data_IF_712726432211
#
_entry.id   IF_712726432211
#
_cell.length_a   1.000
_cell.length_b   1.000
_cell.length_c   1.000
_cell.angle_alpha   90.00
_cell.angle_beta   90.00
_cell.angle_gamma   90.00
#
_symmetry.space_group_name_H-M   'P 1'
#
loop_
_entity.id
_entity.type
_entity.pdbx_description
1 polymer ?
#
# COMPACT_ATOMS: atom_id res chain seq x y z
N UNK A 1 99.57 4.17 -20.55
CA UNK A 1 98.65 3.57 -21.87
C UNK A 1 97.24 3.50 -20.95
N UNK A 2 96.32 4.26 -21.36
CA UNK A 2 94.90 4.69 -20.97
C UNK A 2 94.29 4.10 -22.25
N UNK A 3 93.00 2.96 -21.95
CA UNK A 3 92.28 2.94 -22.70
C UNK A 3 91.29 3.73 -22.34
N UNK A 4 90.33 4.35 -23.20
CA UNK A 4 88.76 4.54 -22.60
C UNK A 4 87.56 4.15 -22.99
N UNK A 5 87.10 3.52 -21.83
CA UNK A 5 85.35 2.69 -21.34
C UNK A 5 84.40 3.76 -22.22
N UNK A 6 84.00 3.05 -23.44
CA UNK A 6 82.93 3.57 -24.08
C UNK A 6 81.26 3.25 -23.22
N UNK A 7 80.98 4.13 -22.95
CA UNK A 7 79.20 4.88 -22.23
C UNK A 7 78.58 3.43 -23.21
N UNK A 8 77.75 2.89 -23.24
CA UNK A 8 76.63 2.72 -24.07
C UNK A 8 75.28 2.68 -23.60
N UNK A 9 74.63 4.05 -24.02
CA UNK A 9 73.53 4.79 -22.93
C UNK A 9 72.31 3.38 -23.70
N UNK A 10 71.83 2.59 -22.82
CA UNK A 10 70.61 1.84 -22.87
C UNK A 10 68.93 2.80 -23.12
N UNK A 11 68.64 2.70 -24.19
CA UNK A 11 67.25 3.46 -24.00
C UNK A 11 66.22 2.38 -23.17
N UNK A 12 65.58 2.74 -21.95
CA UNK A 12 64.33 1.85 -22.00
C UNK A 12 63.44 2.46 -22.83
N UNK A 13 62.53 1.61 -23.15
CA UNK A 13 61.26 2.03 -23.56
C UNK A 13 60.06 1.68 -23.42
N UNK A 14 59.63 2.78 -21.82
CA UNK A 14 58.40 2.88 -20.89
C UNK A 14 57.26 2.60 -21.60
N UNK A 15 56.86 1.29 -22.18
CA UNK A 15 55.95 0.84 -22.20
C UNK A 15 54.09 1.36 -21.65
N UNK A 16 53.91 2.15 -22.16
CA UNK A 16 52.72 2.74 -21.33
C UNK A 16 51.76 1.69 -21.60
N UNK A 17 51.26 0.84 -20.48
CA UNK A 17 49.64 -0.19 -20.58
C UNK A 17 49.37 0.61 -19.81
N UNK A 18 48.22 1.28 -20.97
CA UNK A 18 46.56 2.43 -20.88
C UNK A 18 45.94 0.69 -19.88
N UNK A 19 46.20 0.68 -18.52
CA UNK A 19 44.63 -0.24 -18.16
C UNK A 19 43.70 0.20 -18.89
N UNK A 20 42.95 -0.49 -19.57
CA UNK A 20 41.19 -0.30 -19.46
C UNK A 20 40.77 -0.81 -18.14
N UNK A 21 40.78 0.37 -17.20
CA UNK A 21 39.99 -0.15 -15.92
C UNK A 21 38.54 -0.57 -16.60
N UNK A 22 38.15 -1.15 -16.64
CA UNK A 22 36.79 -1.60 -16.91
C UNK A 22 35.82 -0.84 -15.57
N UNK A 23 35.18 -0.20 -15.69
CA UNK A 23 34.16 0.58 -14.82
C UNK A 23 33.24 -0.56 -14.37
N UNK A 24 33.80 -1.15 -13.41
CA UNK A 24 32.85 -2.00 -12.56
C UNK A 24 31.43 -1.53 -12.46
N UNK A 25 29.94 -1.28 -13.02
CA UNK A 25 29.20 -0.71 -12.69
C UNK A 25 28.57 -1.23 -11.17
N UNK A 26 28.96 0.13 -10.54
CA UNK A 26 28.59 0.11 -9.03
C UNK A 26 27.28 -0.39 -9.34
N UNK A 27 26.83 -1.42 -7.90
CA UNK A 27 26.22 -1.75 -7.43
C UNK A 27 24.83 -0.71 -7.32
N UNK A 28 23.71 -1.28 -7.45
CA UNK A 28 22.39 -0.46 -6.82
C UNK A 28 21.55 -1.06 -5.59
N UNK A 29 21.73 -0.04 -4.72
CA UNK A 29 20.98 -0.50 -3.33
C UNK A 29 19.67 -0.34 -3.39
N UNK A 30 19.05 -0.86 -3.77
CA UNK A 30 16.89 -0.92 -3.26
C UNK A 30 16.38 -1.26 -2.35
N UNK A 31 16.01 -0.40 -1.33
CA UNK A 31 15.58 -0.25 0.11
C UNK A 31 14.23 -0.38 0.01
N UNK A 32 13.59 -1.15 0.59
CA UNK A 32 11.94 -0.98 0.50
C UNK A 32 11.15 -2.01 1.82
N UNK A 33 9.76 -1.03 1.42
CA UNK A 33 8.81 -1.73 2.95
C UNK A 33 8.10 -2.67 2.27
N UNK A 34 8.05 -3.16 0.62
CA UNK A 34 7.31 -4.06 0.16
C UNK A 34 7.70 -5.11 0.52
N UNK A 35 7.26 -6.04 1.81
CA UNK A 35 7.87 -7.34 1.96
C UNK A 35 6.96 -8.38 2.87
N UNK A 36 5.20 -7.91 2.30
CA UNK A 36 4.57 -8.49 2.97
C UNK A 36 3.33 -9.07 1.73
N UNK A 37 2.85 -10.03 1.64
CA UNK A 37 3.39 -11.31 1.80
C UNK A 37 4.80 -11.52 1.83
N UNK A 38 5.72 -12.84 2.39
CA UNK A 38 7.41 -13.06 2.33
C UNK A 38 7.24 -12.89 0.91
N UNK A 39 6.43 -13.38 -0.28
CA UNK A 39 6.66 -13.93 -1.41
C UNK A 39 6.78 -12.61 -2.55
N UNK A 40 6.27 -11.61 -2.00
CA UNK A 40 5.88 -10.45 -2.49
C UNK A 40 7.55 -10.01 -2.55
N UNK A 41 8.66 -9.80 -1.67
CA UNK A 41 9.85 -9.42 -1.69
C UNK A 41 10.51 -10.67 -2.41
N UNK A 42 10.56 -11.89 -2.57
CA UNK A 42 11.37 -12.86 -3.47
C UNK A 42 10.73 -12.65 -4.96
N UNK A 43 9.87 -12.32 -5.18
CA UNK A 43 9.09 -11.85 -6.51
C UNK A 43 9.49 -10.55 -7.26
N UNK A 44 9.79 -9.57 -6.42
CA UNK A 44 10.42 -8.35 -6.41
C UNK A 44 12.00 -8.70 -7.42
N UNK A 45 12.11 -9.42 -6.07
CA UNK A 45 14.20 -9.64 -6.51
C UNK A 45 14.30 -10.61 -7.75
N UNK A 46 13.81 -11.26 -7.88
CA UNK A 46 14.14 -12.76 -8.53
C UNK A 46 13.08 -12.71 -9.84
N UNK A 47 12.15 -11.95 -9.79
CA UNK A 47 11.17 -11.96 -11.08
C UNK A 47 11.50 -10.67 -11.53
N UNK A 48 10.63 -9.07 -11.05
CA UNK A 48 10.69 -8.02 -11.60
C UNK A 48 11.87 -7.57 -11.70
N UNK A 49 12.92 -7.74 -11.19
CA UNK A 49 14.64 -7.00 -11.16
C UNK A 49 15.34 -7.90 -11.90
N UNK A 50 15.13 -8.89 -12.42
CA UNK A 50 15.76 -9.56 -13.36
C UNK A 50 15.77 -9.21 -14.63
N UNK A 51 15.97 -8.35 -15.27
CA UNK A 51 16.15 -7.55 -16.60
C UNK A 51 16.16 -6.01 -15.97
N UNK A 52 16.85 -5.53 -15.02
CA UNK A 52 16.93 -4.10 -14.53
C UNK A 52 18.30 -4.00 -14.96
N UNK A 53 18.86 -3.09 -15.21
CA UNK A 53 20.74 -2.68 -15.88
C UNK A 53 21.63 -2.40 -14.49
N UNK A 54 22.79 -3.26 -15.06
CA UNK A 54 23.46 -3.26 -13.85
C UNK A 54 22.94 -4.47 -12.51
N UNK A 55 24.40 -4.26 -11.53
CA UNK A 55 23.90 -5.42 -10.15
C UNK A 55 22.72 -4.56 -9.25
N UNK A 56 21.38 -4.91 -9.47
CA UNK A 56 20.70 -4.52 -8.16
C UNK A 56 20.65 -5.61 -6.69
N UNK A 57 20.71 -4.69 -5.42
CA UNK A 57 20.42 -5.78 -4.12
C UNK A 57 19.22 -4.90 -4.03
N UNK A 58 18.15 -6.24 -3.82
CA UNK A 58 17.07 -5.81 -3.64
C UNK A 58 16.80 -6.47 -1.59
N UNK A 59 16.61 -5.03 -1.10
CA UNK A 59 16.97 -4.96 0.64
C UNK A 59 15.55 -4.59 1.18
N UNK A 60 14.79 -5.31 1.94
CA UNK A 60 13.61 -5.40 2.76
C UNK A 60 13.98 -4.73 3.97
N UNK A 61 12.59 -4.18 4.37
CA UNK A 61 12.41 -4.09 6.01
C UNK A 61 11.12 -3.40 6.41
N UNK A 62 11.02 -3.94 7.70
CA UNK A 62 9.73 -3.62 8.24
C UNK A 62 9.26 -1.51 8.21
N UNK A 63 8.39 -0.96 7.88
CA UNK A 63 8.54 0.51 7.94
C UNK A 63 8.98 1.26 9.28
N UNK A 64 8.91 0.69 10.22
CA UNK A 64 9.78 1.20 11.39
C UNK A 64 11.26 0.90 10.73
N UNK A 65 11.58 0.01 10.83
CA UNK A 65 12.81 -0.28 10.63
C UNK A 65 13.43 0.85 9.48
N UNK A 66 12.61 0.61 8.27
CA UNK A 66 12.91 1.37 7.10
C UNK A 66 13.20 2.83 7.87
N UNK A 67 12.53 3.31 8.39
CA UNK A 67 12.42 4.70 8.87
C UNK A 67 13.63 4.82 9.57
N UNK A 68 14.17 4.24 10.73
CA UNK A 68 15.11 4.34 11.64
C UNK A 68 16.26 4.44 10.50
N UNK A 69 16.61 3.47 9.73
CA UNK A 69 17.95 3.32 8.60
C UNK A 69 17.83 4.51 7.67
N UNK A 70 17.13 4.94 7.23
CA UNK A 70 16.82 6.39 6.66
C UNK A 70 17.01 7.38 7.28
N UNK A 71 16.82 7.80 8.61
CA UNK A 71 17.24 8.61 9.11
C UNK A 71 18.66 8.32 10.29
N UNK A 72 19.47 7.18 9.90
CA UNK A 72 20.49 7.06 10.68
C UNK A 72 21.60 7.35 9.51
N UNK A 73 21.21 6.98 8.47
CA UNK A 73 22.65 7.17 7.10
C UNK A 73 22.60 8.31 6.85
N UNK A 74 21.75 9.42 6.85
CA UNK A 74 21.47 10.82 6.62
C UNK A 74 22.06 11.65 7.85
N UNK A 75 22.10 11.09 9.02
CA UNK A 75 22.14 11.35 9.97
C UNK A 75 24.09 11.38 10.49
N UNK A 76 24.56 10.28 9.99
CA UNK A 76 25.94 9.49 9.75
C UNK A 76 26.52 10.39 8.43
N UNK A 77 25.95 11.19 7.22
CA UNK A 77 26.44 11.71 6.41
C UNK A 77 27.55 10.69 5.34
N UNK A 78 26.82 9.22 5.41
CA UNK A 78 27.23 8.50 4.52
C UNK A 78 26.06 7.30 4.17
N UNK A 79 25.91 7.85 2.70
CA UNK A 79 24.66 7.09 2.45
C UNK A 79 24.82 5.50 1.81
N UNK A 80 24.11 4.49 1.78
CA UNK A 80 24.56 3.31 1.22
C UNK A 80 23.30 2.83 -0.08
N UNK A 81 22.47 3.13 0.42
CA UNK A 81 20.79 3.74 -0.62
C UNK A 81 20.95 3.75 -1.89
N UNK A 82 20.58 3.70 -2.49
CA UNK A 82 20.39 4.18 -4.15
C UNK A 82 19.25 4.66 -4.52
N UNK A 83 18.24 3.67 -4.31
CA UNK A 83 17.20 4.00 -4.26
C UNK A 83 15.79 3.64 -3.28
N UNK A 84 15.00 3.95 -2.66
CA UNK A 84 13.92 3.87 -2.14
C UNK A 84 12.54 3.22 -3.22
N UNK A 85 11.51 2.06 -2.44
CA UNK A 85 10.63 1.62 -2.48
C UNK A 85 9.58 1.98 -1.11
N UNK A 86 8.30 2.67 -1.62
CA UNK A 86 7.49 2.37 0.18
C UNK A 86 6.70 3.28 -0.18
N UNK A 87 5.32 2.91 0.28
CA UNK A 87 4.05 3.50 0.60
C UNK A 87 3.91 5.02 0.69
N UNK A 88 3.33 5.74 -0.10
CA UNK A 88 2.94 6.78 0.34
C UNK A 88 3.33 7.77 1.32
N UNK A 89 2.29 7.19 2.63
CA UNK A 89 2.21 7.73 3.45
C UNK A 89 3.92 7.61 4.56
N UNK A 90 4.64 6.62 3.84
CA UNK A 90 5.79 5.99 4.78
C UNK A 90 6.94 6.82 3.58
N UNK A 91 6.48 7.17 2.75
CA UNK A 91 7.96 8.35 2.06
C UNK A 91 7.44 9.62 2.43
N UNK A 92 6.53 10.20 3.05
CA UNK A 92 6.05 11.17 3.22
C UNK A 92 6.88 11.97 4.40
N UNK A 93 7.42 11.44 5.44
CA UNK A 93 8.54 11.95 6.66
C UNK A 93 9.50 11.89 6.24
N UNK A 94 10.08 11.30 5.41
CA UNK A 94 11.61 11.40 4.97
C UNK A 94 11.78 13.17 3.08
N UNK A 95 10.40 13.61 3.24
CA UNK A 95 10.60 14.69 2.40
C UNK A 95 11.77 15.88 2.66
N UNK A 96 12.21 16.47 2.08
CA UNK A 96 13.33 17.40 2.91
C UNK A 96 14.13 17.00 3.24
N UNK A 97 14.44 16.07 4.53
CA UNK A 97 15.32 15.49 4.97
C UNK A 97 15.95 14.84 4.59
N UNK A 98 15.64 13.19 3.98
CA UNK A 98 16.15 12.40 3.41
C UNK A 98 16.21 12.00 1.85
N UNK A 99 15.09 12.55 1.36
CA UNK A 99 14.35 12.32 -0.22
C UNK A 99 15.39 13.86 -0.92
N UNK A 100 15.79 13.58 -2.48
CA UNK A 100 16.25 14.54 -3.20
C UNK A 100 14.66 14.63 -4.18
N UNK A 101 14.70 15.60 -4.70
CA UNK A 101 13.49 16.34 -6.11
C UNK A 101 13.86 15.27 -7.38
N UNK A 102 13.03 14.86 -7.77
CA UNK A 102 13.32 13.82 -9.29
C UNK A 102 12.88 14.36 -10.29
N UNK A 103 12.16 15.84 -10.85
CA UNK A 103 12.10 16.70 -11.33
C UNK A 103 12.46 15.70 -12.92
N UNK A 104 13.59 15.36 -12.98
CA UNK A 104 14.30 15.36 -14.01
C UNK A 104 14.33 13.89 -14.80
N UNK A 105 13.79 13.20 -13.35
CA UNK A 105 13.21 12.09 -13.43
C UNK A 105 12.17 11.77 -14.33
N UNK A 106 10.92 12.33 -14.43
CA UNK A 106 9.86 12.31 -14.71
C UNK A 106 9.83 13.14 -16.19
N UNK A 107 11.11 13.87 -16.53
CA UNK A 107 11.04 13.65 -18.27
C UNK A 107 11.62 12.52 -18.38
N UNK A 108 11.87 11.26 -18.01
CA UNK A 108 12.56 9.92 -18.50
C UNK A 108 11.40 8.55 -18.55
N UNK A 109 10.23 8.89 -17.53
CA UNK A 109 9.20 8.27 -17.67
C UNK A 109 7.85 8.93 -18.31
N UNK A 110 8.35 10.09 -19.15
CA UNK A 110 6.89 11.09 -19.39
C UNK A 110 5.91 10.27 -20.35
N UNK A 111 6.65 9.20 -21.28
CA UNK A 111 5.85 8.35 -22.43
C UNK A 111 5.00 7.29 -21.71
N UNK A 112 5.12 7.05 -20.06
CA UNK A 112 4.90 5.73 -19.56
C UNK A 112 3.20 5.92 -19.37
N UNK A 113 2.42 7.56 -19.67
CA UNK A 113 1.34 7.51 -19.13
C UNK A 113 0.56 7.41 -18.03
N UNK A 114 1.51 7.61 -17.26
CA UNK A 114 1.29 7.80 -15.81
C UNK A 114 -0.05 9.00 -15.24
N UNK A 115 -0.96 8.13 -14.86
CA UNK A 115 -2.11 9.30 -14.50
C UNK A 115 -2.20 10.29 -13.14
N UNK A 116 -2.06 11.81 -14.36
CA UNK A 116 -1.68 12.65 -13.44
C UNK A 116 -1.96 13.12 -11.54
N UNK A 117 -3.44 12.26 -11.51
CA UNK A 117 -3.61 12.51 -9.89
C UNK A 117 -2.37 11.60 -8.96
N UNK A 118 -1.96 10.36 -9.47
CA UNK A 118 -0.63 9.69 -8.97
C UNK A 118 0.43 10.70 -9.06
N UNK A 119 0.87 11.02 -10.10
CA UNK A 119 2.19 12.36 -10.07
C UNK A 119 2.07 13.31 -9.00
N UNK A 120 0.79 13.88 -9.18
CA UNK A 120 0.06 14.62 -7.44
C UNK A 120 0.70 14.07 -6.65
N UNK A 121 0.07 12.70 -6.19
CA UNK A 121 0.76 12.37 -4.93
C UNK A 121 1.82 12.02 -4.78
N UNK A 122 2.92 11.96 -5.46
CA UNK A 122 4.25 12.01 -5.46
C UNK A 122 5.11 12.99 -5.34
N UNK A 123 4.29 14.03 -5.36
CA UNK A 123 4.98 15.54 -4.81
C UNK A 123 4.66 15.56 -3.38
N UNK A 124 4.25 14.64 -2.46
CA UNK A 124 4.36 14.60 -1.32
C UNK A 124 3.97 16.25 -0.24
N UNK A 125 2.68 17.08 -1.23
CA UNK A 125 2.78 18.46 -0.42
C UNK A 125 3.69 19.31 -0.90
N UNK A 126 4.68 18.59 -1.72
CA UNK A 126 5.95 19.87 -1.88
C UNK A 126 5.18 20.25 -3.63
N UNK A 127 6.06 21.12 -3.97
CA UNK A 127 5.97 21.54 -5.71
C UNK A 127 7.02 20.82 -6.44
N UNK A 128 7.78 20.06 -5.81
CA UNK A 128 8.51 19.19 -6.54
C UNK A 128 8.24 17.68 -6.29
N UNK A 129 8.79 16.76 -7.86
CA UNK A 129 8.31 15.47 -7.32
C UNK A 129 9.61 14.85 -6.65
N UNK A 130 9.10 13.84 -5.82
CA UNK A 130 9.92 13.28 -4.89
C UNK A 130 9.68 12.00 -5.21
N UNK A 131 8.79 11.16 -5.37
CA UNK A 131 8.74 9.69 -5.65
C UNK A 131 8.31 9.71 -7.32
N UNK A 132 8.71 8.75 -7.83
CA UNK A 132 7.75 8.00 -9.28
C UNK A 132 6.84 7.06 -8.46
N UNK A 133 5.42 7.25 -8.96
CA UNK A 133 4.34 6.09 -8.55
C UNK A 133 5.21 4.63 -9.31
N UNK A 134 4.90 3.85 -8.32
CA UNK A 134 5.66 2.52 -9.14
C UNK A 134 4.55 1.28 -9.15
N UNK A 135 3.71 1.41 -8.62
CA UNK A 135 2.75 -0.11 -8.71
C UNK A 135 1.25 0.62 -7.25
N UNK A 136 0.58 0.45 -7.45
CA UNK A 136 -0.82 0.63 -6.92
C UNK A 136 -1.72 -0.60 -6.68
N UNK A 137 -2.23 -0.54 -5.46
CA UNK A 137 -3.23 -1.80 -4.83
C UNK A 137 -4.51 -1.03 -4.35
N UNK A 138 -5.59 -1.91 -3.67
CA UNK A 138 -6.63 -1.32 -2.94
C UNK A 138 -7.19 -2.89 -2.51
N UNK A 139 -8.08 -2.84 -1.51
CA UNK A 139 -8.78 -3.92 -0.84
C UNK A 139 -10.13 -4.31 -2.02
N UNK A 140 -10.82 -4.85 -1.69
CA UNK A 140 -11.92 -5.60 -2.58
C UNK A 140 -12.48 -6.55 -1.05
N UNK A 141 -13.70 -6.55 -1.64
CA UNK A 141 -14.71 -7.76 -1.04
C UNK A 141 -14.71 -8.96 -2.00
N UNK A 142 -14.69 -10.54 -1.57
CA UNK A 142 -14.42 -11.28 -1.88
C UNK A 142 -15.54 -12.41 -1.43
N UNK A 143 -16.02 -13.23 -2.00
CA UNK A 143 -17.42 -13.64 -2.02
C UNK A 143 -17.50 -15.29 -2.54
N UNK A 144 -17.12 -16.30 -1.99
CA UNK A 144 -17.59 -17.66 -2.79
C UNK A 144 -18.71 -17.83 -3.60
N UNK A 145 -18.63 -18.23 -4.45
CA UNK A 145 -20.20 -18.63 -5.22
C UNK A 145 -21.74 -18.97 -4.34
N UNK A 146 -20.93 -19.54 -3.50
CA UNK A 146 -22.14 -20.30 -2.80
C UNK A 146 -22.83 -19.61 -1.43
N UNK A 147 -22.32 -18.35 -1.73
CA UNK A 147 -23.02 -17.61 -0.72
C UNK A 147 -23.94 -16.27 -1.99
N UNK A 148 -23.47 -16.04 -3.15
CA UNK A 148 -24.76 -15.85 -3.98
C UNK A 148 -26.25 -15.64 -3.94
N UNK A 149 -26.70 -16.90 -3.41
CA UNK A 149 -27.77 -17.41 -3.02
C UNK A 149 -28.74 -16.65 -2.14
N UNK A 150 -27.85 -16.57 -1.27
CA UNK A 150 -28.13 -15.35 -0.20
C UNK A 150 -28.36 -14.05 0.24
N UNK A 151 -28.06 -13.61 -1.63
CA UNK A 151 -28.07 -12.03 -1.57
C UNK A 151 -29.35 -11.49 -1.39
N UNK A 152 -29.38 -10.21 -1.07
CA UNK A 152 -30.88 -9.88 -0.88
C UNK A 152 -31.54 -9.46 -2.22
N UNK A 153 -32.98 -9.59 -1.94
CA UNK A 153 -33.38 -9.95 -3.64
C UNK A 153 -33.64 -8.19 -4.12
N UNK A 154 -32.74 -8.11 -5.31
CA UNK A 154 -32.59 -6.91 -6.17
C UNK A 154 -31.73 -6.20 -6.10
N UNK A 155 -30.40 -6.91 -4.94
CA UNK A 155 -29.34 -6.30 -4.30
C UNK A 155 -28.12 -6.74 -5.76
N UNK A 156 -27.27 -5.67 -6.08
CA UNK A 156 -26.31 -5.83 -6.81
C UNK A 156 -24.08 -5.48 -6.25
N UNK A 157 -24.25 -6.86 -6.14
CA UNK A 157 -22.54 -6.95 -5.64
C UNK A 157 -21.57 -5.53 -6.07
N UNK A 158 -21.76 -5.23 -6.81
CA UNK A 158 -20.78 -3.99 -7.22
C UNK A 158 -21.39 -2.90 -6.96
N UNK A 159 -22.81 -3.18 -5.90
CA UNK A 159 -23.15 -1.59 -5.48
C UNK A 159 -24.01 -2.05 -4.48
N UNK A 160 -23.01 -2.94 -3.28
CA UNK A 160 -23.74 -3.18 -1.83
C UNK A 160 -23.65 -2.09 -1.12
N UNK A 161 -24.61 -1.69 -0.07
CA UNK A 161 -24.29 -0.86 0.69
C UNK A 161 -24.14 -1.83 2.08
N UNK A 162 -23.59 -1.04 3.31
CA UNK A 162 -23.10 -1.72 4.89
C UNK A 162 -24.85 -2.26 5.02
N UNK A 163 -25.84 -1.91 4.77
CA UNK A 163 -26.56 -2.64 5.26
C UNK A 163 -26.98 -3.99 4.49
N UNK A 164 -26.59 -3.64 3.32
CA UNK A 164 -26.74 -5.03 2.71
C UNK A 164 -26.00 -5.78 2.88
N UNK A 165 -24.94 -5.77 2.96
CA UNK A 165 -24.25 -7.08 3.50
C UNK A 165 -24.19 -7.30 4.48
N UNK A 166 -24.97 -6.88 5.78
CA UNK A 166 -25.43 -7.36 7.16
C UNK A 166 -26.79 -8.04 6.78
N UNK A 167 -27.85 -7.76 5.70
CA UNK A 167 -28.51 -8.73 5.78
C UNK A 167 -28.07 -9.64 4.82
N UNK A 168 -27.35 -10.03 4.14
CA UNK A 168 -26.67 -10.74 3.50
C UNK A 168 -26.29 -11.60 3.86
N UNK A 169 -25.07 -11.91 4.89
CA UNK A 169 -24.35 -12.38 5.94
C UNK A 169 -25.36 -13.10 6.61
N UNK A 170 -26.17 -12.10 7.55
CA UNK A 170 -27.30 -12.57 8.66
C UNK A 170 -28.64 -13.64 7.62
N UNK A 171 -28.87 -13.76 6.20
CA UNK A 171 -29.38 -14.76 5.46
C UNK A 171 -28.35 -16.19 5.55
N UNK A 172 -27.00 -15.91 5.31
CA UNK A 172 -26.66 -17.11 5.29
C UNK A 172 -26.43 -17.53 7.06
N UNK A 173 -26.50 -16.75 7.68
CA UNK A 173 -26.88 -17.39 9.21
C UNK A 173 -27.97 -18.02 9.51
N UNK A 174 -29.05 -17.10 9.53
CA UNK A 174 -30.09 -18.15 9.83
C UNK A 174 -30.86 -18.96 8.56
N UNK A 175 -29.80 -19.46 7.50
CA UNK A 175 -30.30 -20.68 6.60
C UNK A 175 -28.78 -21.85 7.15
N UNK A 176 -28.38 -21.18 7.49
CA UNK A 176 -26.84 -22.40 7.50
C UNK A 176 -26.79 -22.67 8.94
N UNK A 177 -27.46 -21.53 9.83
CA UNK A 177 -26.40 -21.51 11.55
C UNK A 177 -25.19 -21.11 11.47
N UNK A 178 -24.48 -21.09 10.75
CA UNK A 178 -23.14 -20.47 10.38
C UNK A 178 -22.93 -18.89 9.98
N UNK A 179 -22.20 -18.20 10.90
CA UNK A 179 -21.27 -16.96 10.61
C UNK A 179 -20.15 -17.30 9.29
N UNK A 180 -20.67 -16.45 8.13
CA UNK A 180 -19.64 -16.48 7.02
C UNK A 180 -18.84 -15.45 6.24
N UNK A 181 -19.41 -14.38 6.75
CA UNK A 181 -18.64 -13.10 6.58
C UNK A 181 -17.49 -13.20 7.60
N UNK A 182 -16.40 -12.80 7.09
CA UNK A 182 -15.08 -12.31 7.69
C UNK A 182 -14.36 -11.03 7.63
N UNK A 183 -13.47 -10.86 8.42
CA UNK A 183 -12.43 -9.79 8.54
C UNK A 183 -10.76 -9.86 8.71
N UNK A 184 -9.89 -9.81 8.33
CA UNK A 184 -8.24 -9.78 8.34
C UNK A 184 -8.19 -9.32 10.00
N UNK A 185 -8.88 -9.60 11.14
CA UNK A 185 -9.11 -8.73 12.54
C UNK A 185 -8.23 -9.18 13.50
N UNK A 186 -7.05 -10.10 13.13
CA UNK A 186 -5.98 -10.93 13.57
C UNK A 186 -4.54 -10.31 14.18
N UNK A 187 -4.06 -10.06 15.40
CA UNK A 187 -2.87 -9.02 15.50
C UNK A 187 -2.12 -8.63 14.55
N UNK A 188 -1.78 -8.94 12.87
CA UNK A 188 -1.05 -8.38 11.89
C UNK A 188 -2.20 -8.07 10.67
N UNK A 189 -3.63 -8.37 10.93
CA UNK A 189 -4.64 -8.09 10.27
C UNK A 189 -4.67 -6.78 9.82
N UNK A 190 -5.31 -6.35 8.57
CA UNK A 190 -5.52 -5.40 8.09
C UNK A 190 -7.03 -4.01 8.32
N UNK A 191 -7.30 -4.70 9.45
CA UNK A 191 -8.49 -3.93 10.22
C UNK A 191 -8.79 -2.50 10.37
N UNK A 192 -7.57 -2.18 10.85
CA UNK A 192 -7.21 -0.52 10.93
C UNK A 192 -7.59 0.23 10.17
N UNK A 193 -7.02 -0.38 8.50
CA UNK A 193 -7.11 0.04 6.91
C UNK A 193 -8.82 -0.21 6.86
N UNK A 194 -9.88 -0.84 7.03
CA UNK A 194 -11.29 -1.22 7.32
C UNK A 194 -11.67 0.05 7.30
N UNK A 195 -11.38 0.66 8.60
CA UNK A 195 -12.02 1.47 9.68
C UNK A 195 -11.18 2.63 8.56
N UNK A 196 -9.97 3.20 8.30
CA UNK A 196 -10.07 3.84 7.55
C UNK A 196 -10.05 4.93 6.32
N UNK A 197 -10.07 3.64 5.84
CA UNK A 197 -10.49 3.92 4.14
C UNK A 197 -11.67 3.29 3.50
N UNK A 198 -12.63 2.74 4.35
CA UNK A 198 -13.98 2.09 4.10
C UNK A 198 -15.05 2.42 5.10
N UNK A 199 -14.67 2.53 5.76
CA UNK A 199 -15.82 2.14 7.06
C UNK A 199 -16.24 4.14 7.69
N UNK A 200 -15.27 4.42 7.87
CA UNK A 200 -15.40 5.71 8.72
C UNK A 200 -15.90 6.67 6.96
N UNK A 201 -14.68 6.94 6.31
CA UNK A 201 -15.76 7.84 4.62
C UNK A 201 -16.69 7.59 4.91
N UNK A 202 -17.25 6.27 4.45
CA UNK A 202 -18.70 5.45 4.01
C UNK A 202 -19.82 6.32 5.36
N UNK A 203 -19.43 6.21 6.46
CA UNK A 203 -20.23 7.08 7.32
C UNK A 203 -20.29 7.87 7.69
N UNK A 204 -19.04 8.44 7.45
CA UNK A 204 -18.72 10.14 8.30
C UNK A 204 -18.43 11.50 7.04
N UNK A 205 -17.84 10.39 5.86
CA UNK A 205 -17.02 11.50 5.23
C UNK A 205 -16.30 11.82 5.86
N UNK A 206 -15.04 11.52 6.52
CA UNK A 206 -13.88 11.79 6.97
C UNK A 206 -13.57 10.58 8.13
N UNK A 207 -12.55 10.88 8.22
CA UNK A 207 -11.25 9.83 9.30
C UNK A 207 -10.91 10.39 10.53
N UNK A 208 -10.28 11.36 10.73
CA UNK A 208 -9.85 12.01 11.67
C UNK A 208 -11.11 13.37 12.84
N UNK A 209 -11.23 14.36 11.16
CA UNK A 209 -11.81 15.58 11.55
C UNK A 209 -13.41 15.33 12.25
N UNK A 210 -13.72 13.95 11.92
CA UNK A 210 -14.75 12.95 11.97
C UNK A 210 -15.30 11.85 12.81
N UNK A 211 -13.89 11.57 13.68
CA UNK A 211 -14.11 10.58 14.71
C UNK A 211 -15.18 10.48 15.48
N UNK A 212 -15.25 11.43 16.71
CA UNK A 212 -16.61 11.61 17.32
C UNK A 212 -17.85 11.74 17.19
N UNK A 213 -18.17 11.95 15.44
CA UNK A 213 -19.44 12.53 15.16
C UNK A 213 -20.40 11.98 15.18
N UNK A 214 -21.74 12.16 15.79
CA UNK A 214 -23.31 11.36 15.16
C UNK A 214 -23.15 10.40 14.58
N UNK A 215 -22.77 11.01 12.82
CA UNK A 215 -21.80 10.04 12.24
C UNK A 215 -21.44 8.59 12.23
N UNK A 216 -20.65 8.69 13.49
CA UNK A 216 -19.27 8.01 13.87
C UNK A 216 -20.27 7.36 14.82
N UNK A 217 -21.10 7.44 15.46
CA UNK A 217 -22.02 6.72 16.62
C UNK A 217 -22.73 5.72 15.51
N UNK A 218 -23.71 6.38 14.90
CA UNK A 218 -24.26 5.62 14.13
C UNK A 218 -23.12 4.35 12.82
N UNK A 219 -22.43 4.72 12.70
CA UNK A 219 -21.16 3.38 12.16
C UNK A 219 -20.84 3.08 13.14
N UNK A 220 -20.71 2.85 14.22
CA UNK A 220 -20.11 1.88 15.15
C UNK A 220 -21.12 1.30 15.62
N UNK A 221 -22.40 1.41 15.78
CA UNK A 221 -23.74 0.58 16.36
C UNK A 221 -24.18 -0.02 14.78
N UNK A 222 -23.50 0.13 14.20
CA UNK A 222 -23.87 -0.63 12.86
C UNK A 222 -22.80 -1.59 12.31
N UNK A 223 -21.41 -1.55 12.84
CA UNK A 223 -20.61 -2.39 12.81
C UNK A 223 -20.87 -3.22 13.77
N UNK A 224 -21.04 -3.11 15.23
CA UNK A 224 -22.10 -3.97 16.04
C UNK A 224 -22.61 -5.03 15.54
N UNK A 225 -23.68 -4.32 14.72
CA UNK A 225 -24.98 -5.52 14.19
C UNK A 225 -23.85 -6.42 12.82
N UNK A 226 -23.30 -5.63 12.55
CA UNK A 226 -22.05 -6.73 11.25
C UNK A 226 -21.25 -7.23 11.66
N UNK A 227 -20.71 -7.24 13.07
CA UNK A 227 -20.05 -7.95 13.45
C UNK A 227 -20.76 -8.87 14.29
N UNK A 228 -22.01 -9.01 14.80
CA UNK A 228 -22.65 -10.09 15.63
C UNK A 228 -23.00 -11.37 14.13
N UNK A 229 -23.37 -10.76 13.11
CA UNK A 229 -23.38 -11.90 11.84
C UNK A 229 -21.61 -12.51 10.97
N UNK A 230 -20.92 -11.91 11.51
CA UNK A 230 -19.46 -12.22 10.88
C UNK A 230 -19.22 -13.46 11.90
N UNK A 231 -18.23 -13.92 11.09
CA UNK A 231 -17.23 -15.15 11.82
C UNK A 231 -16.67 -14.85 13.21
N UNK A 232 -16.85 -15.70 14.23
CA UNK A 232 -16.13 -15.14 15.51
C UNK A 232 -14.35 -15.38 15.63
N UNK A 233 -13.75 -16.15 14.58
CA UNK A 233 -12.82 -16.58 13.91
C UNK A 233 -12.01 -15.14 13.45
N UNK A 234 -12.71 -14.00 12.74
CA UNK A 234 -12.26 -13.17 12.42
C UNK A 234 -10.62 -12.56 13.22
N UNK A 235 -11.14 -12.58 14.72
CA UNK A 235 -9.79 -12.03 15.69
C UNK A 235 -8.62 -12.46 15.47
N UNK A 236 -8.50 -13.82 14.49
CA UNK A 236 -7.47 -14.61 14.74
C UNK A 236 -6.83 -14.81 12.94
N UNK A 237 -7.57 -14.80 12.07
CA UNK A 237 -7.11 -14.17 11.13
C UNK A 237 -6.42 -12.56 10.38
N UNK A 238 -5.30 -12.78 10.15
CA UNK A 238 -4.23 -12.03 9.50
C UNK A 238 -4.15 -11.53 7.99
N UNK A 239 -4.72 -12.81 7.33
CA UNK A 239 -5.42 -12.99 5.77
C UNK A 239 -6.30 -13.66 5.63
N UNK A 240 -7.01 -13.28 4.72
CA UNK A 240 -8.55 -13.94 4.46
C UNK A 240 -8.43 -15.13 3.33
N UNK A 241 -7.05 -15.10 3.08
CA UNK A 241 -7.22 -16.39 1.73
C UNK A 241 -7.41 -17.78 2.42
N UNK A 242 -7.09 -17.91 3.52
CA UNK A 242 -6.66 -19.18 3.73
C UNK A 242 -8.47 -19.81 4.46
N UNK A 243 -9.08 -18.80 5.08
CA UNK A 243 -10.65 -18.60 5.49
C UNK A 243 -11.52 -19.05 4.32
N UNK A 244 -11.05 -18.22 3.46
CA UNK A 244 -11.84 -18.41 1.88
C UNK A 244 -11.62 -19.92 1.35
N UNK A 245 -10.22 -20.57 1.24
CA UNK A 245 -10.21 -21.81 0.67
C UNK A 245 -10.78 -22.47 1.17
N UNK A 246 -10.69 -22.32 2.54
CA UNK A 246 -11.34 -23.68 4.19
C UNK A 246 -12.64 -23.52 3.64
N UNK A 247 -13.41 -22.63 3.19
CA UNK A 247 -14.80 -22.59 3.22
C UNK A 247 -14.93 -22.39 4.40
N UNK A 248 -14.44 -21.34 5.77
CA UNK A 248 -14.83 -21.54 7.05
C UNK A 248 -15.41 -19.46 7.03
N UNK A 249 -15.29 -18.83 5.95
CA UNK A 249 -15.65 -18.22 5.85
C UNK A 249 -15.93 -17.77 4.00
N UNK A 250 -17.40 -17.58 3.66
CA UNK A 250 -18.24 -17.05 2.44
C UNK A 250 -17.80 -15.41 1.96
N UNK A 251 -17.76 -15.10 2.76
CA UNK A 251 -17.74 -13.45 2.20
C UNK A 251 -16.40 -13.14 2.75
N UNK A 252 -15.17 -12.22 2.50
CA UNK A 252 -14.49 -11.19 3.25
C UNK A 252 -14.45 -10.03 2.57
N UNK A 253 -13.44 -9.21 3.84
CA UNK A 253 -12.67 -8.11 3.22
C UNK A 253 -11.22 -7.76 2.99
N UNK A 254 -10.57 -7.86 2.37
CA UNK A 254 -9.02 -8.09 2.12
C UNK A 254 -8.12 -7.22 1.03
N UNK A 255 -6.87 -7.10 1.41
CA UNK A 255 -6.10 -6.27 0.38
C UNK A 255 -6.19 -7.12 -0.61
N UNK A 256 -6.11 -6.86 -2.22
CA UNK A 256 -6.18 -7.55 -3.21
C UNK A 256 -4.90 -8.83 -3.11
N UNK A 257 -3.61 -8.49 -2.69
CA UNK A 257 -2.54 -9.30 -2.89
C UNK A 257 -2.82 -10.54 -1.77
N UNK A 258 -3.68 -10.01 -0.52
CA UNK A 258 -4.22 -11.21 -0.01
C UNK A 258 -5.28 -12.06 0.19
N UNK A 259 -5.81 -12.01 -0.96
CA UNK A 259 -6.68 -12.51 -1.28
C UNK A 259 -5.94 -13.29 -2.88
N UNK A 260 -5.10 -12.62 -3.37
CA UNK A 260 -4.95 -13.29 -4.92
C UNK A 260 -4.94 -14.80 -4.99
N UNK A 261 -4.20 -15.45 -4.25
CA UNK A 261 -3.57 -17.03 -4.45
C UNK A 261 -5.45 -17.55 -4.64
N UNK A 262 -6.25 -17.10 -3.72
CA UNK A 262 -7.29 -17.94 -3.10
C UNK A 262 -8.17 -17.75 -4.55
N UNK A 263 -8.43 -16.32 -5.58
CA UNK A 263 -9.17 -16.04 -7.07
C UNK A 263 -8.35 -17.06 -7.88
N UNK A 264 -6.73 -17.09 -7.98
CA UNK A 264 -5.95 -17.92 -8.49
C UNK A 264 -6.22 -19.06 -8.91
N UNK A 265 -6.00 -19.94 -7.99
CA UNK A 265 -6.20 -20.79 -7.67
C UNK A 265 -7.56 -21.44 -7.59
N UNK A 266 -8.48 -20.91 -6.95
CA UNK A 266 -9.99 -21.63 -7.37
C UNK A 266 -11.01 -20.39 -7.96
N UNK A 267 -10.09 -19.75 -9.39
CA UNK A 267 -11.41 -18.51 -9.73
C UNK A 267 -12.93 -19.02 -10.10
N UNK A 268 -13.29 -20.00 -10.59
CA UNK A 268 -14.39 -20.87 -10.78
C UNK A 268 -15.29 -21.06 -9.72
N UNK A 269 -14.74 -20.21 -8.40
CA UNK A 269 -15.32 -20.57 -7.09
C UNK A 269 -15.53 -19.12 -6.53
N UNK A 270 -14.98 -18.07 -6.93
CA UNK A 270 -14.52 -16.99 -6.20
C UNK A 270 -15.84 -15.64 -7.10
N UNK A 271 -16.11 -14.60 -6.66
CA UNK A 271 -16.40 -13.14 -7.16
C UNK A 271 -15.73 -12.63 -6.34
N UNK A 272 -15.06 -11.11 -7.15
CA UNK A 272 -14.48 -10.34 -6.17
C UNK A 272 -15.41 -8.78 -6.75
N UNK A 273 -15.32 -8.16 -5.90
CA UNK A 273 -16.69 -6.94 -5.95
C UNK A 273 -16.14 -6.12 -5.36
N UNK A 274 -16.67 -4.07 -4.97
CA UNK A 274 -16.26 -3.37 -4.49
C UNK A 274 -16.79 -3.23 -3.13
N UNK A 275 -15.71 -2.69 -2.07
CA UNK A 275 -16.46 -2.69 -0.75
C UNK A 275 -17.86 -1.83 -0.27
N UNK A 276 -18.80 -2.08 0.37
CA UNK A 276 -19.70 -1.56 0.60
C UNK A 276 -20.23 0.44 0.88
N UNK A 277 -21.15 0.73 0.21
CA UNK A 277 -21.17 1.94 0.64
C UNK A 277 -22.00 2.53 1.83
N UNK A 278 -21.34 3.61 1.92
CA UNK A 278 -22.41 4.27 3.63
C UNK A 278 -23.16 5.12 3.34
N UNK A 279 -23.92 5.44 4.10
CA UNK A 279 -24.55 7.40 3.88
C UNK A 279 -24.38 8.38 3.32
N UNK A 280 -22.81 8.25 3.42
CA UNK A 280 -21.87 9.34 2.55
C UNK A 280 -21.43 8.87 1.40
N UNK A 281 -21.24 7.59 0.82
CA UNK A 281 -20.94 7.48 -0.24
C UNK A 281 -20.27 5.45 -0.12
N UNK A 282 -19.61 5.53 -0.68
CA UNK A 282 -18.12 4.39 -1.20
C UNK A 282 -17.00 5.06 -0.95
N UNK A 283 -16.23 4.57 0.62
CA UNK A 283 -15.16 4.40 0.87
C UNK A 283 -14.39 3.60 0.40
N UNK A 284 -13.14 4.24 -0.33
CA UNK A 284 -11.96 3.32 -1.15
C UNK A 284 -10.39 4.18 -0.39
N UNK A 285 -9.52 3.29 -0.17
CA UNK A 285 -8.29 2.96 0.24
C UNK A 285 -7.16 3.09 -1.00
N UNK A 286 -6.69 3.93 -1.66
CA UNK A 286 -5.88 3.45 -2.77
C UNK A 286 -4.37 3.66 -1.84
N UNK A 287 -4.06 1.77 -2.29
CA UNK A 287 -2.22 1.62 -1.83
C UNK A 287 -1.30 2.10 -2.66
N UNK A 288 -0.93 3.15 -2.99
CA UNK A 288 0.14 3.53 -3.83
C UNK A 288 1.68 3.45 -2.94
N UNK A 289 2.73 2.77 -3.83
CA UNK A 289 4.37 2.45 -3.92
C UNK A 289 4.84 3.69 -4.74
N UNK A 290 5.38 4.25 -3.70
CA UNK A 290 6.53 5.03 -4.86
C UNK A 290 8.41 4.97 -5.27
N UNK A 291 8.64 5.09 -6.04
CA UNK A 291 10.50 5.18 -6.20
C UNK A 291 10.66 6.25 -6.00
N UNK A 292 11.50 6.42 -4.62
CA UNK A 292 12.01 7.75 -4.57
C UNK A 292 14.07 7.74 -4.48
N UNK A 293 14.50 8.44 -4.80
CA UNK A 293 16.25 8.63 -4.38
C UNK A 293 16.51 9.54 -3.38
N UNK A 294 16.83 8.51 -2.63
CA UNK A 294 17.89 9.41 -1.17
C UNK A 294 18.59 10.71 -1.54
N UNK A 295 18.66 11.75 -0.90
CA UNK A 295 19.88 12.75 -0.73
C UNK A 295 21.27 12.08 -1.08
N UNK A 296 22.62 12.62 -1.44
CA UNK A 296 23.53 11.66 -1.55
C UNK A 296 23.71 10.14 -2.19
N UNK A 297 22.79 9.93 -2.72
CA UNK A 297 22.95 8.66 -3.51
C UNK A 297 24.29 8.27 -3.90
N UNK A 298 25.17 7.34 -3.31
CA UNK A 298 26.21 7.32 -4.52
C UNK A 298 26.18 7.01 -5.51
N UNK A 299 25.15 5.98 -6.22
CA UNK A 299 24.69 5.56 -7.66
C UNK A 299 23.44 6.11 -7.98
N UNK A 300 23.26 7.35 -8.02
CA UNK A 300 21.77 7.74 -8.70
C UNK A 300 21.80 7.55 -10.05
N UNK A 301 22.86 7.30 -11.06
CA UNK A 301 22.34 6.83 -12.04
C UNK A 301 21.76 5.22 -12.41
N UNK A 302 22.15 4.38 -11.33
CA UNK A 302 21.47 3.08 -11.36
C UNK A 302 20.48 3.36 -10.60
N UNK A 303 20.08 4.57 -9.83
CA UNK A 303 18.88 4.39 -9.26
C UNK A 303 17.46 4.89 -10.31
N UNK A 304 18.17 5.77 -11.20
CA UNK A 304 17.12 6.17 -12.48
C UNK A 304 16.96 4.78 -12.84
N UNK A 305 17.88 4.33 -13.54
CA UNK A 305 17.69 3.56 -13.95
C UNK A 305 16.86 2.33 -13.29
N UNK A 306 16.77 1.84 -12.43
CA UNK A 306 15.61 1.35 -11.77
C UNK A 306 14.45 2.01 -11.79
N UNK A 307 14.02 2.83 -11.70
CA UNK A 307 13.32 3.57 -11.34
C UNK A 307 12.46 3.05 -12.98
N UNK A 308 12.88 3.50 -14.31
CA UNK A 308 13.19 3.45 -15.46
C UNK A 308 12.43 2.14 -15.84
N UNK A 309 13.05 1.08 -15.38
CA UNK A 309 12.97 -0.63 -15.55
C UNK A 309 11.75 -0.76 -15.08
N UNK A 310 11.35 -0.59 -13.57
CA UNK A 310 10.37 -0.91 -13.07
C UNK A 310 8.96 -0.14 -13.36
N UNK A 311 8.73 1.19 -14.23
CA UNK A 311 7.75 1.71 -14.46
C UNK A 311 7.53 1.25 -16.05
N UNK A 312 8.20 0.32 -16.71
CA UNK A 312 8.34 -0.45 -18.36
C UNK A 312 7.21 -0.89 -17.62
N UNK A 313 6.05 -0.76 -18.90
CA UNK A 313 4.53 -1.65 -19.32
C UNK A 313 4.95 -2.81 -18.76
N UNK A 314 6.00 -3.51 -19.36
CA UNK A 314 6.19 -5.25 -19.24
C UNK A 314 6.48 -5.69 -18.03
N UNK A 315 7.10 -4.81 -16.92
CA UNK A 315 7.85 -4.68 -15.68
C UNK A 315 6.08 -4.80 -14.96
N UNK A 316 5.45 -3.36 -15.48
CA UNK A 316 4.12 -3.52 -14.88
C UNK A 316 3.34 -4.33 -14.62
N UNK A 317 3.18 -5.00 -15.84
CA UNK A 317 2.40 -6.28 -16.28
C UNK A 317 2.57 -7.90 -15.38
N UNK A 318 4.05 -7.70 -15.29
CA UNK A 318 4.51 -8.75 -14.47
C UNK A 318 4.28 -8.36 -13.06
N UNK A 319 4.32 -6.90 -12.97
CA UNK A 319 4.02 -6.65 -11.47
C UNK A 319 2.82 -7.30 -11.18
N UNK A 320 1.53 -6.64 -11.82
CA UNK A 320 0.30 -7.58 -11.61
C UNK A 320 0.07 -8.67 -11.86
N UNK A 321 1.05 -9.54 -12.15
CA UNK A 321 0.55 -10.97 -12.37
C UNK A 321 1.38 -12.15 -11.58
N UNK A 322 2.49 -11.21 -10.56
CA UNK A 322 3.25 -12.36 -9.88
C UNK A 322 3.49 -11.33 -8.43
N UNK A 323 3.08 -10.02 -7.92
CA UNK A 323 3.07 -9.40 -7.05
C UNK A 323 1.37 -9.17 -6.57
N UNK A 324 0.19 -9.05 -7.49
CA UNK A 324 -1.00 -8.71 -7.14
C UNK A 324 -0.92 -7.05 -7.26
N UNK A 325 0.07 -6.20 -7.29
CA UNK A 325 -0.21 -4.80 -7.57
C UNK A 325 -0.58 -4.55 -9.05
N UNK A 326 -1.36 -3.73 -9.46
CA UNK A 326 -1.90 -3.00 -10.56
C UNK A 326 -1.11 -1.90 -10.86
N UNK A 327 -0.55 -2.51 -12.46
CA UNK A 327 0.22 -1.20 -13.33
C UNK A 327 -0.40 0.34 -13.00
N UNK A 328 0.34 1.52 -12.61
CA UNK A 328 0.44 2.62 -12.39
C UNK A 328 0.58 3.82 -13.74
N UNK A 329 0.97 2.55 -14.91
CA UNK A 329 1.58 3.09 -16.40
C UNK A 329 0.24 2.97 -17.22
N UNK A 330 0.14 3.25 -18.24
CA UNK A 330 -0.64 2.62 -19.21
C UNK A 330 -0.53 1.96 -19.99
N UNK A 331 -0.72 0.62 -19.26
CA UNK A 331 -0.67 -0.80 -20.03
C UNK A 331 -1.84 -1.67 -19.89
N UNK A 332 -2.48 -1.97 -21.21
CA UNK A 332 -3.40 -2.90 -21.39
C UNK A 332 -3.24 -4.52 -20.70
N UNK A 333 -4.00 -4.77 -19.79
CA UNK A 333 -3.76 -5.92 -19.44
C UNK A 333 -4.11 -7.40 -20.03
N UNK A 334 -2.78 -8.27 -20.52
CA UNK A 334 -2.82 -9.47 -21.57
C UNK A 334 -4.52 -9.73 -21.31
N UNK A 335 -4.87 -10.05 -22.71
CA UNK A 335 -6.61 -11.51 -22.42
C UNK A 335 -6.21 -12.65 -21.78
N UNK A 336 -4.72 -12.96 -21.44
CA UNK A 336 -4.15 -14.28 -21.36
C UNK A 336 -4.13 -14.24 -19.66
N UNK A 337 -4.55 -13.04 -19.19
CA UNK A 337 -4.01 -12.95 -17.48
C UNK A 337 -5.22 -13.80 -16.73
N UNK A 338 -4.25 -14.27 -15.84
CA UNK A 338 -4.93 -15.13 -15.04
C UNK A 338 -6.57 -14.88 -14.71
N UNK A 339 -7.22 -15.95 -14.80
CA UNK A 339 -8.71 -15.51 -13.92
C UNK A 339 -8.68 -15.21 -12.81
N UNK A 340 -8.06 -15.60 -12.02
CA UNK A 340 -8.13 -14.76 -10.24
C UNK A 340 -7.62 -13.22 -10.49
N UNK A 341 -6.60 -12.69 -11.34
CA UNK A 341 -6.43 -11.48 -11.57
C UNK A 341 -7.17 -10.27 -12.67
N UNK A 342 -7.67 -11.30 -13.41
CA UNK A 342 -9.05 -10.61 -14.02
C UNK A 342 -9.84 -9.85 -12.82
N UNK A 343 -10.40 -11.00 -12.50
CA UNK A 343 -11.51 -10.63 -10.97
C UNK A 343 -10.85 -9.78 -10.03
N UNK A 344 -10.12 -9.64 -9.60
CA UNK A 344 -9.03 -8.56 -8.46
C UNK A 344 -9.84 -7.06 -10.03
N UNK A 345 -9.04 -7.36 -10.96
CA UNK A 345 -9.22 -6.18 -11.77
C UNK A 345 -10.36 -5.24 -11.98
N UNK A 346 -11.68 -6.12 -12.06
CA UNK A 346 -12.62 -5.69 -12.48
C UNK A 346 -13.14 -5.39 -10.96
N UNK A 347 -12.79 -5.88 -10.00
CA UNK A 347 -13.03 -5.17 -8.42
C UNK A 347 -12.89 -3.39 -8.56
N UNK A 348 -11.35 -3.85 -8.85
CA UNK A 348 -10.53 -2.33 -8.44
C UNK A 348 -10.91 -1.12 -9.22
N UNK A 349 -11.64 -1.52 -10.67
CA UNK A 349 -12.14 -0.64 -11.66
C UNK A 349 -13.44 -0.30 -11.37
N UNK A 350 -14.50 -1.28 -10.50
CA UNK A 350 -15.58 -1.30 -10.56
C UNK A 350 -15.52 -0.13 -9.11
N UNK A 351 -14.88 -0.29 -8.24
CA UNK A 351 -14.08 0.47 -7.01
C UNK A 351 -14.10 2.07 -7.76
N UNK A 352 -13.16 2.19 -8.67
CA UNK A 352 -12.45 3.46 -8.90
C UNK A 352 -13.68 3.95 -10.01
N UNK A 353 -14.46 3.72 -10.57
CA UNK A 353 -15.31 4.39 -11.02
C UNK A 353 -16.69 4.37 -11.12
N UNK A 354 -17.05 4.11 -9.22
CA UNK A 354 -18.08 4.20 -8.54
C UNK A 354 -18.28 5.58 -8.22
N UNK A 355 -19.70 5.91 -8.72
CA UNK A 355 -20.41 7.52 -8.64
C UNK A 355 -19.90 7.99 -7.60
N UNK A 356 -20.41 7.25 -6.71
CA UNK A 356 -20.46 7.50 -5.24
C UNK A 356 -18.60 7.16 -3.93
N UNK A 357 -17.85 7.27 -4.78
CA UNK A 357 -16.51 6.98 -4.72
C UNK A 357 -16.05 7.62 -3.91
N UNK A 358 -15.63 7.50 -2.83
CA UNK A 358 -14.98 8.24 -1.41
C UNK A 358 -13.05 7.91 -1.62
N UNK A 359 -12.54 8.75 -1.89
CA UNK A 359 -11.03 8.48 -1.80
C UNK A 359 -10.80 8.68 -0.50
N UNK A 360 -9.78 7.51 0.23
CA UNK A 360 -9.56 7.75 1.82
C UNK A 360 -7.80 7.60 1.12
N UNK A 361 -7.15 8.27 1.86
CA UNK A 361 -5.59 7.87 1.38
C UNK A 361 -4.91 7.42 2.56
N UNK A 362 -3.55 6.67 2.97
CA UNK A 362 -2.72 6.70 3.67
C UNK A 362 -2.49 7.34 4.44
N UNK A 363 -2.87 7.23 5.86
CA UNK A 363 -2.00 8.75 6.48
C UNK A 363 -0.83 9.07 6.36
N UNK A 364 -0.92 10.46 6.43
CA UNK A 364 0.34 10.98 6.01
C UNK A 364 1.29 12.10 7.49
N UNK A 365 1.85 12.45 7.57
CA UNK A 365 2.94 13.15 8.45
C UNK A 365 2.89 12.30 10.04
N UNK A 366 2.70 11.29 9.86
CA UNK A 366 2.40 11.10 11.36
C UNK A 366 3.77 9.79 12.00
N UNK A 367 4.87 9.85 10.80
CA UNK A 367 6.17 9.24 11.05
C UNK A 367 5.99 8.46 12.11
N UNK A 368 6.98 7.87 12.93
CA UNK A 368 6.57 6.64 13.60
C UNK A 368 5.47 6.46 14.32
N UNK A 369 4.59 7.24 14.57
CA UNK A 369 3.26 7.57 14.98
C UNK A 369 2.27 6.77 14.12
N UNK A 370 2.32 6.10 13.41
CA UNK A 370 1.49 5.58 12.82
C UNK A 370 1.25 4.27 13.07
N UNK A 371 1.66 3.26 13.81
CA UNK A 371 1.41 2.18 14.65
C UNK A 371 0.36 3.09 15.86
N UNK A 372 0.88 3.71 16.04
CA UNK A 372 -0.26 4.50 17.82
C UNK A 372 -1.56 5.04 17.00
N UNK A 373 -1.59 5.20 15.88
CA UNK A 373 -2.70 5.87 14.88
C UNK A 373 -3.87 4.09 14.55
N UNK A 374 -3.38 3.37 14.14
CA UNK A 374 -4.06 2.71 14.01
C UNK A 374 -4.52 2.15 15.22
N UNK A 375 -3.76 1.72 16.47
CA UNK A 375 -4.10 1.12 17.71
C UNK A 375 -5.45 2.21 17.98
N UNK A 376 -5.83 3.21 17.89
CA UNK A 376 -6.52 3.95 18.02
C UNK A 376 -8.01 3.33 17.39
N UNK A 377 -8.02 2.92 16.50
CA UNK A 377 -9.40 2.52 15.54
C UNK A 377 -9.23 0.78 16.34
N UNK A 378 -8.48 0.05 16.42
CA UNK A 378 -8.55 -0.86 16.92
C UNK A 378 -8.93 -1.14 18.43
N UNK A 379 -8.36 -0.14 18.80
CA UNK A 379 -8.57 -0.15 20.79
C UNK A 379 -9.98 0.47 20.30
N UNK A 380 -10.85 1.22 19.64
CA UNK A 380 -12.04 1.58 19.40
C UNK A 380 -12.80 0.47 19.22
N UNK A 381 -12.57 -0.82 18.05
CA UNK A 381 -13.62 -1.88 17.84
C UNK A 381 -13.21 -2.88 19.02
N UNK A 382 -12.24 -2.66 19.53
CA UNK A 382 -12.43 -3.84 21.01
C UNK A 382 -13.22 -3.80 21.64
N UNK A 383 -13.09 -1.47 22.48
CA UNK A 383 -14.02 -1.67 23.09
C UNK A 383 -15.91 -1.58 23.19
N UNK A 384 -15.96 -1.35 21.75
CA UNK A 384 -17.02 -1.07 21.39
C UNK A 384 -17.49 -2.17 20.87
N UNK A 385 -16.92 -3.33 19.88
CA UNK A 385 -17.18 -4.17 19.69
C UNK A 385 -17.48 -5.10 20.15
N UNK A 386 -15.84 -5.77 21.01
CA UNK A 386 -15.94 -6.98 21.33
C UNK A 386 -16.99 -6.86 22.73
N UNK A 387 -16.04 -5.66 23.47
CA UNK A 387 -16.53 -5.56 24.70
C UNK A 387 -17.88 -5.10 25.09
N UNK A 388 -18.45 -4.43 23.89
CA UNK A 388 -19.92 -3.89 24.27
C UNK A 388 -19.83 -2.85 24.81
N UNK A 389 -18.87 -2.11 24.92
CA UNK A 389 -18.92 -0.86 25.98
C UNK A 389 -19.55 0.66 25.23
N UNK A 390 -20.22 1.39 25.80
CA UNK A 390 -20.77 2.43 25.32
C UNK A 390 -20.36 3.23 24.48
N UNK A 391 -21.16 3.49 22.82
CA UNK A 391 -20.30 3.94 21.72
C UNK A 391 -19.77 5.69 21.96
N UNK A 392 -20.34 6.08 22.67
CA UNK A 392 -20.41 7.42 22.46
C UNK A 392 -19.19 7.46 24.03
N UNK A 393 -19.16 7.42 25.08
CA UNK A 393 -17.82 6.76 25.70
C UNK A 393 -16.50 6.66 25.13
N UNK A 394 -17.03 5.69 24.24
CA UNK A 394 -15.45 4.81 23.63
C UNK A 394 -15.12 6.22 22.82
N UNK A 395 -15.86 6.82 22.02
CA UNK A 395 -15.49 7.52 21.05
C UNK A 395 -14.83 9.05 21.79
N UNK A 396 -15.39 9.43 22.45
CA UNK A 396 -14.87 10.26 23.46
C UNK A 396 -13.29 9.85 24.21
N UNK A 397 -13.03 9.21 24.82
CA UNK A 397 -12.03 8.58 25.23
C UNK A 397 -10.95 8.22 24.19
N UNK A 398 -11.46 7.85 22.96
CA UNK A 398 -10.21 7.71 21.96
C UNK A 398 -10.32 9.01 21.25
N UNK A 399 -11.04 9.77 21.32
CA UNK A 399 -10.91 11.23 20.37
C UNK A 399 -9.60 11.66 21.21
N UNK A 400 -9.56 11.98 23.00
CA UNK A 400 -8.57 12.59 23.25
C UNK A 400 -6.85 11.89 23.31
N UNK A 401 -6.49 10.60 22.91
CA UNK A 401 -5.88 9.71 22.36
C UNK A 401 -5.37 10.31 20.70
N UNK A 402 -6.46 10.47 20.27
CA UNK A 402 -6.10 10.52 18.89
C UNK A 402 -5.81 11.94 18.91
N UNK A 403 -6.23 13.18 19.39
CA UNK A 403 -6.45 14.47 19.66
C UNK A 403 -4.54 14.67 19.95
N UNK A 404 -4.02 14.26 21.14
CA UNK A 404 -2.86 13.91 21.36
C UNK A 404 -1.89 13.89 20.42
N UNK A 405 -2.38 12.27 19.63
CA UNK A 405 -1.22 11.93 18.35
C UNK A 405 -1.44 13.48 17.45
N UNK A 406 -1.99 13.79 17.16
CA UNK A 406 -2.54 14.46 15.75
C UNK A 406 -1.84 16.27 16.42
N UNK A 407 -2.08 16.47 17.10
CA UNK A 407 -0.88 17.32 18.34
C UNK A 407 0.35 16.91 18.46
N UNK A 408 1.13 15.68 18.73
CA UNK A 408 2.37 15.38 18.50
C UNK A 408 3.17 15.82 17.78
N UNK A 409 2.37 15.06 16.59
CA UNK A 409 2.66 14.78 15.00
C UNK A 409 2.91 16.45 13.92
N UNK A 410 1.87 17.19 14.76
CA UNK A 410 1.58 18.37 13.82
C UNK A 410 0.87 17.70 12.70
N UNK A 411 0.64 16.23 12.45
CA UNK A 411 -0.04 15.99 10.65
C UNK A 411 -1.32 16.59 10.46
N UNK A 412 -1.00 17.30 9.16
CA UNK A 412 -2.30 17.96 8.59
C UNK A 412 -3.39 16.99 8.18
N UNK A 413 -4.61 17.46 8.24
CA UNK A 413 -5.49 16.12 7.63
C UNK A 413 -5.25 16.12 6.20
N UNK A 414 -5.83 14.41 6.16
CA UNK A 414 -5.56 13.90 4.30
C UNK A 414 -7.23 13.65 3.82
N UNK A 415 -7.17 13.76 2.36
CA UNK A 415 -8.27 13.03 2.25
C UNK A 415 -9.21 11.37 2.88
N UNK A 416 -10.22 11.54 2.99
CA UNK A 416 -11.33 12.39 2.51
C UNK A 416 -11.76 13.59 3.51
N UNK A 417 -10.77 13.76 4.53
CA UNK A 417 -10.65 15.08 5.50
C UNK A 417 -10.32 15.96 4.56
N UNK A 418 -11.14 17.56 5.26
CA UNK A 418 -10.78 18.57 4.21
C UNK A 418 -9.89 18.71 4.71
N UNK A 419 -8.55 19.55 4.09
CA UNK A 419 -7.30 20.21 4.57
C UNK A 419 -7.31 20.75 5.20
N UNK A 420 -6.37 21.06 6.58
CA UNK A 420 -6.41 21.41 7.33
C UNK A 420 -5.10 22.06 7.93
N UNK A 421 -5.20 24.08 8.34
CA UNK A 421 -3.52 24.10 8.56
C UNK A 421 -2.82 23.98 9.87
N UNK A 422 -1.73 23.29 9.98
CA UNK A 422 -1.42 22.51 10.66
C UNK A 422 -2.39 21.33 11.42
N UNK A 423 -2.05 20.90 12.70
CA UNK A 423 -2.92 19.14 12.69
C UNK A 423 -4.14 19.11 12.83
N UNK A 424 -4.33 18.29 11.83
CA UNK A 424 -6.01 17.76 11.97
C UNK A 424 -6.85 17.81 13.20
N UNK A 425 -7.88 18.61 13.06
CA UNK A 425 -8.12 18.35 14.49
C UNK A 425 -9.68 16.87 14.51
N UNK A 426 -10.06 16.98 15.76
CA UNK A 426 -10.30 15.84 16.39
C UNK A 426 -11.89 15.82 16.40
N UNK A 427 -12.85 15.96 15.92
CA UNK A 427 -14.45 15.99 16.27
C UNK A 427 -15.24 15.00 15.91
#
# INVERSE_FOLDING_TARGET
MTHPVSLRTIAIAAAFFGGLTGAQAQETIFYSTQLRPIEEASKVRDVLLKGAPGKVTYVVDEPPAFAVRMKAETQAGKRTINVVGALHGELQPHVSADLQPIDDVVAKVADRGIPTNLMELGKLGTGQQQYIPWMQATYVMVANKQALPYLPAGADVNALTYAQLQQWAKAIVDKTGQRRLGFPAGPTGLLPRFFQGYFYPSFTGGVVSTFKSADAEAGWNAMKELWAVSNPNSTNYNFMQEALMAGEVWIAWDHIARVKDALTTQPDQFVAFPAPAGPKGRGYMPVVAGLAIPKDAPNRAGAVAVIEHMTKPETQLMTAAEVGFFPVVKADLPPNLAPGIKLLAGAVAATQGSKDALVSLLPVGLGAKGGEFNKVYNDTFQRIVLRNEPVKAVLESQAKVLETLMKDTGAPCWAPDKPSQGACPVQ
#
